data_IF_601108488291
#
_entry.id   IF_601108488291
#
_cell.length_a   1.000
_cell.length_b   1.000
_cell.length_c   1.000
_cell.angle_alpha   90.00
_cell.angle_beta   90.00
_cell.angle_gamma   90.00
#
_symmetry.space_group_name_H-M   'P 1'
#
loop_
_entity.id
_entity.type
_entity.pdbx_description
1 polymer ?
#
# COMPACT_ATOMS: atom_id res chain seq x y z
N UNK A 1 -1.46 22.81 -12.15
CA UNK A 1 -1.35 23.27 -10.76
C UNK A 1 -0.24 23.14 -10.99
N UNK A 2 0.52 24.66 -10.48
CA UNK A 2 1.61 24.92 -9.76
C UNK A 2 1.93 25.18 -8.61
N UNK A 3 2.44 24.08 -8.17
CA UNK A 3 2.70 23.92 -6.48
C UNK A 3 4.09 24.47 -6.26
N UNK A 4 5.16 24.48 -6.71
CA UNK A 4 6.37 24.96 -6.83
C UNK A 4 5.91 26.43 -6.59
N UNK A 5 5.65 26.96 -7.68
CA UNK A 5 5.63 28.56 -7.79
C UNK A 5 4.65 28.91 -6.48
N UNK A 6 3.51 28.36 -5.96
CA UNK A 6 2.94 28.76 -4.46
C UNK A 6 3.58 28.81 -3.81
N UNK A 7 4.41 27.81 -3.64
CA UNK A 7 5.27 27.34 -2.31
C UNK A 7 5.94 28.42 -2.03
N UNK A 8 7.17 28.56 -3.26
CA UNK A 8 7.89 29.33 -3.36
C UNK A 8 8.09 31.07 -3.30
N UNK A 9 6.63 31.37 -3.43
CA UNK A 9 5.92 32.70 -3.30
C UNK A 9 5.59 33.17 -2.42
N UNK A 10 5.16 31.81 -1.04
CA UNK A 10 4.97 32.15 0.29
C UNK A 10 3.25 32.24 -0.03
N UNK A 11 2.39 31.49 -1.25
CA UNK A 11 1.21 31.68 -1.34
C UNK A 11 0.37 30.35 -0.51
N UNK A 12 0.86 29.38 -0.24
CA UNK A 12 0.99 28.36 0.67
C UNK A 12 1.79 27.79 1.66
N UNK A 13 1.36 27.54 2.71
CA UNK A 13 1.95 27.21 4.08
C UNK A 13 1.80 25.74 4.60
N UNK A 14 0.60 25.14 3.66
CA UNK A 14 0.21 23.48 3.98
C UNK A 14 -0.34 23.04 2.59
N UNK A 15 0.48 21.58 1.92
CA UNK A 15 0.08 21.10 0.92
C UNK A 15 -0.40 19.74 1.59
N UNK A 16 -1.15 19.11 0.83
CA UNK A 16 -1.58 18.10 0.68
C UNK A 16 -1.95 17.48 -0.53
N UNK A 17 -1.12 16.39 -0.55
CA UNK A 17 -1.08 15.23 -2.02
C UNK A 17 -2.62 14.68 -1.90
N UNK A 18 -3.21 14.26 -2.36
CA UNK A 18 -4.34 13.37 -2.12
C UNK A 18 -4.92 12.63 -3.40
N UNK A 19 -6.05 11.72 -3.32
CA UNK A 19 -6.57 10.84 -4.89
C UNK A 19 -7.95 11.80 -5.14
N UNK A 20 -8.50 11.83 -5.83
CA UNK A 20 -9.99 12.34 -6.55
C UNK A 20 -10.63 11.86 -6.23
N UNK A 21 -10.29 10.25 -6.17
CA UNK A 21 -11.58 9.50 -5.22
C UNK A 21 -11.33 8.88 -4.26
N UNK A 22 -12.01 7.73 -3.69
CA UNK A 22 -12.10 7.30 -2.25
C UNK A 22 -10.94 6.56 -2.47
N UNK A 23 -9.79 6.39 -2.60
CA UNK A 23 -8.68 5.01 -2.53
C UNK A 23 -7.66 5.82 -2.72
N UNK A 24 -7.34 5.52 -1.42
CA UNK A 24 -5.66 6.03 -0.90
C UNK A 24 -4.63 5.31 -1.62
N UNK A 25 -3.40 6.06 -2.25
CA UNK A 25 -2.95 5.49 -3.42
C UNK A 25 -0.94 5.37 -2.11
N UNK A 26 -0.76 4.07 -2.91
CA UNK A 26 0.74 3.63 -2.02
C UNK A 26 1.82 4.19 -2.71
N UNK A 27 1.88 4.77 -3.64
CA UNK A 27 2.92 5.95 -4.24
C UNK A 27 2.64 7.33 -5.08
N UNK A 28 2.11 7.85 -4.06
CA UNK A 28 2.51 9.28 -3.66
C UNK A 28 3.28 9.95 -4.63
N UNK A 29 4.87 9.61 -4.15
CA UNK A 29 6.05 10.24 -4.24
C UNK A 29 6.30 11.16 -3.87
N UNK A 30 6.39 11.19 -2.00
CA UNK A 30 6.04 11.94 -1.50
C UNK A 30 7.33 12.92 -1.03
N UNK A 31 8.41 12.05 -1.60
CA UNK A 31 9.30 12.69 -1.38
C UNK A 31 10.15 13.63 -2.88
N UNK A 32 9.35 13.25 -4.21
CA UNK A 32 9.34 14.24 -5.19
C UNK A 32 8.46 15.89 -4.39
N UNK A 33 7.21 15.57 -4.23
CA UNK A 33 6.47 16.75 -3.59
C UNK A 33 6.69 17.47 -2.13
N UNK A 34 7.61 16.82 -1.55
CA UNK A 34 8.66 17.55 -0.74
C UNK A 34 9.85 18.13 -0.97
N UNK A 35 10.31 18.20 -2.67
CA UNK A 35 11.18 18.56 -2.95
C UNK A 35 10.88 19.82 -4.20
N UNK A 36 9.29 19.57 -4.08
CA UNK A 36 8.26 21.07 -5.16
C UNK A 36 7.71 21.92 -4.00
N UNK A 37 7.93 21.58 -2.65
CA UNK A 37 7.04 22.55 -1.71
C UNK A 37 8.06 22.25 -0.27
N UNK A 38 9.12 22.61 -0.13
CA UNK A 38 10.20 22.78 0.80
C UNK A 38 9.96 23.31 1.76
N UNK A 39 10.00 22.42 2.92
CA UNK A 39 10.33 24.20 4.61
C UNK A 39 9.88 25.38 3.79
N UNK A 40 8.81 26.31 4.74
CA UNK A 40 8.26 26.08 6.14
C UNK A 40 6.99 24.87 5.47
N UNK A 41 6.50 24.80 4.39
CA UNK A 41 5.33 24.31 3.63
C UNK A 41 5.08 23.13 4.29
N UNK A 42 3.84 22.96 5.12
CA UNK A 42 3.51 21.52 6.25
C UNK A 42 3.18 20.56 4.44
N UNK A 43 3.97 19.44 4.26
CA UNK A 43 3.61 18.49 3.59
C UNK A 43 2.48 17.31 4.11
N UNK A 44 1.18 16.91 4.15
CA UNK A 44 0.48 16.28 4.50
C UNK A 44 -0.69 15.08 4.02
N UNK A 45 -0.02 14.11 3.59
CA UNK A 45 -0.68 13.44 2.29
C UNK A 45 -1.57 12.56 2.98
N UNK A 46 -2.48 12.80 1.77
CA UNK A 46 -3.67 11.63 2.68
C UNK A 46 -3.96 10.70 2.32
N UNK A 47 -4.64 10.04 3.38
CA UNK A 47 -5.05 8.27 3.52
C UNK A 47 -6.47 9.02 3.64
N UNK A 48 -7.62 8.18 2.01
CA UNK A 48 -8.93 7.93 2.24
C UNK A 48 -9.34 6.90 2.63
N UNK A 49 -10.51 6.19 2.60
CA UNK A 49 -11.49 5.77 3.37
C UNK A 49 -11.59 4.61 3.16
N UNK A 50 -10.94 3.99 1.55
CA UNK A 50 -10.87 2.99 0.90
C UNK A 50 -9.39 2.39 -0.40
N UNK A 51 -9.72 1.29 -0.15
CA UNK A 51 -8.18 0.64 -1.14
C UNK A 51 -8.97 0.20 -2.04
N UNK A 52 -8.23 0.64 -3.60
CA UNK A 52 -8.32 -0.38 -4.31
C UNK A 52 -6.95 -0.56 -5.16
N UNK A 53 -7.21 -2.15 -5.38
CA UNK A 53 -5.81 -2.68 -5.71
C UNK A 53 -5.85 -2.42 -7.55
N UNK A 54 -6.82 -2.90 -8.26
CA UNK A 54 -7.19 -2.90 -9.82
C UNK A 54 -7.96 -2.53 -10.12
N UNK A 55 -7.95 -2.04 -11.42
CA UNK A 55 -9.67 -1.84 -12.41
C UNK A 55 -10.73 -2.64 -12.49
N UNK A 56 -11.80 -1.86 -12.04
CA UNK A 56 -12.97 -2.53 -12.63
C UNK A 56 -13.54 -3.60 -11.54
N UNK A 57 -12.45 -3.30 -10.45
CA UNK A 57 -12.56 -4.14 -9.40
C UNK A 57 -13.62 -2.89 -8.33
N UNK A 58 -14.84 -3.11 -8.32
CA UNK A 58 -15.78 -2.60 -7.24
C UNK A 58 -15.57 -2.52 -5.75
N UNK A 59 -14.52 -3.27 -5.35
CA UNK A 59 -14.11 -3.26 -4.17
C UNK A 59 -13.75 -2.27 -3.63
N UNK A 60 -14.35 -1.21 -3.13
CA UNK A 60 -14.10 -0.41 -1.48
C UNK A 60 -13.60 -1.30 -0.36
N UNK A 61 -12.32 -2.09 -0.62
CA UNK A 61 -11.65 -1.75 0.85
C UNK A 61 -11.55 -0.69 1.75
N UNK A 62 -12.59 -0.72 2.94
CA UNK A 62 -12.60 -0.58 3.94
C UNK A 62 -11.43 -0.24 4.97
N UNK A 63 -10.28 0.75 5.07
CA UNK A 63 -9.53 0.93 6.03
C UNK A 63 -9.58 -0.07 7.33
N UNK A 64 -8.43 -0.72 7.55
CA UNK A 64 -7.82 -0.82 9.18
C UNK A 64 -6.89 -0.18 9.93
N UNK A 65 -6.99 -0.10 11.10
CA UNK A 65 -6.18 0.62 11.24
C UNK A 65 -4.65 0.31 10.98
N UNK A 66 -4.27 -1.38 11.04
CA UNK A 66 -2.96 -1.91 10.30
C UNK A 66 -2.98 -1.19 8.65
N UNK A 67 -3.87 -1.06 8.03
CA UNK A 67 -3.79 -0.31 6.30
C UNK A 67 -2.92 0.86 6.54
N UNK A 68 -3.63 1.99 7.55
CA UNK A 68 -3.24 3.02 7.51
C UNK A 68 -2.03 3.34 8.17
N UNK A 69 -1.82 3.14 9.29
CA UNK A 69 -0.13 3.13 9.77
C UNK A 69 0.59 2.26 8.78
N UNK A 70 0.19 1.35 7.82
CA UNK A 70 0.79 0.84 6.52
C UNK A 70 0.89 1.91 5.66
N UNK A 71 -0.40 3.03 5.12
CA UNK A 71 0.19 4.15 4.59
C UNK A 71 0.71 5.49 5.33
N UNK A 72 0.15 5.52 6.80
CA UNK A 72 1.28 6.44 7.27
C UNK A 72 2.73 6.25 7.39
N UNK A 73 3.21 5.30 7.91
CA UNK A 73 4.47 5.30 8.02
C UNK A 73 5.15 5.22 6.63
N UNK A 74 4.52 4.78 5.21
CA UNK A 74 5.29 4.92 4.08
C UNK A 74 5.44 6.33 3.57
N UNK A 75 4.37 7.13 3.76
CA UNK A 75 4.48 8.73 3.90
C UNK A 75 5.65 9.21 4.43
N UNK A 76 5.60 9.34 6.12
CA UNK A 76 6.19 9.70 7.14
C UNK A 76 8.11 9.00 6.33
N UNK A 77 8.31 7.95 5.88
CA UNK A 77 9.59 7.67 5.95
C UNK A 77 9.84 8.99 4.63
N UNK A 78 9.19 8.86 3.59
CA UNK A 78 9.41 9.68 2.38
C UNK A 78 9.27 11.02 2.77
N UNK A 79 9.33 11.58 3.95
CA UNK A 79 9.39 13.59 4.21
C UNK A 79 8.18 13.63 4.58
N UNK A 80 6.86 13.56 5.01
CA UNK A 80 5.96 14.10 5.08
C UNK A 80 5.86 14.46 6.59
N UNK A 81 5.49 15.37 6.78
CA UNK A 81 5.27 16.63 8.29
C UNK A 81 4.21 15.24 8.75
N UNK A 82 3.13 15.55 8.65
CA UNK A 82 1.79 14.88 9.30
C UNK A 82 0.59 13.69 8.41
N UNK A 83 0.10 13.76 8.37
CA UNK A 83 -0.83 13.07 8.11
C UNK A 83 -2.48 13.39 7.60
N UNK A 84 -2.78 13.58 6.53
CA UNK A 84 -4.11 13.91 6.47
C UNK A 84 -5.40 12.93 6.02
N UNK A 85 -6.24 12.75 6.84
CA UNK A 85 -7.29 12.30 7.00
C UNK A 85 -8.74 12.40 6.09
N UNK A 86 -8.74 11.66 5.08
CA UNK A 86 -10.16 12.48 4.71
C UNK A 86 -11.22 11.04 4.44
N UNK A 87 -12.20 11.46 4.65
CA UNK A 87 -13.18 10.56 4.70
C UNK A 87 -13.56 9.18 6.35
N UNK A 88 -12.79 9.89 6.83
CA UNK A 88 -12.36 9.35 8.65
C UNK A 88 -13.23 9.80 9.24
N UNK A 89 -14.52 9.32 9.20
CA UNK A 89 -15.21 10.01 10.27
C UNK A 89 -15.82 9.25 11.79
N UNK A 90 -16.31 9.79 12.48
CA UNK A 90 -16.43 8.84 13.85
C UNK A 90 -17.31 8.97 13.82
N UNK A 91 -18.49 8.73 12.54
CA UNK A 91 -19.91 7.73 12.53
C UNK A 91 -20.00 6.49 12.05
N UNK A 92 -18.70 6.54 11.46
CA UNK A 92 -18.05 5.41 11.08
C UNK A 92 -17.14 4.38 12.07
N UNK A 93 -17.35 4.39 13.50
CA UNK A 93 -16.93 3.83 14.63
C UNK A 93 -17.84 2.70 14.75
N UNK A 94 -18.76 2.31 14.21
CA UNK A 94 -19.01 0.63 14.46
C UNK A 94 -18.28 0.19 13.29
N UNK A 95 -17.96 0.56 12.06
CA UNK A 95 -17.54 0.02 11.07
C UNK A 95 -15.90 -0.10 11.31
N UNK A 96 -15.86 1.03 11.91
CA UNK A 96 -14.08 1.11 12.40
C UNK A 96 -13.81 1.48 14.08
N UNK A 97 -13.68 0.74 15.05
CA UNK A 97 -13.62 0.74 16.53
C UNK A 97 -12.46 0.81 16.90
N UNK A 98 -11.44 1.24 15.92
CA UNK A 98 -9.83 1.42 15.85
C UNK A 98 -9.60 2.61 15.81
N UNK A 99 -10.86 3.11 14.93
CA UNK A 99 -10.20 4.52 14.52
C UNK A 99 -10.09 5.71 15.50
N UNK A 100 -10.62 6.02 16.88
CA UNK A 100 -10.38 6.86 17.70
C UNK A 100 -9.36 6.70 18.21
N UNK A 101 -8.29 5.39 18.86
CA UNK A 101 -7.36 5.29 18.91
C UNK A 101 -6.33 5.86 17.96
N UNK A 102 -6.70 5.50 16.72
CA UNK A 102 -5.59 5.52 15.59
C UNK A 102 -5.45 7.32 15.51
N UNK A 103 -6.35 7.60 15.53
CA UNK A 103 -6.53 9.50 15.42
C UNK A 103 -5.87 9.91 16.66
N UNK A 104 -5.56 9.28 17.85
CA UNK A 104 -4.97 9.59 18.78
C UNK A 104 -3.74 9.79 18.58
N UNK A 105 -2.56 9.10 17.79
CA UNK A 105 -1.51 8.39 17.36
C UNK A 105 -0.82 8.90 15.64
N UNK A 106 -1.98 8.72 15.09
CA UNK A 106 -1.62 8.86 13.49
C UNK A 106 -0.41 10.29 12.99
N UNK A 107 -0.93 10.89 13.72
CA UNK A 107 0.40 12.36 13.90
C UNK A 107 1.62 12.34 14.04
N UNK A 108 1.73 11.22 14.99
CA UNK A 108 3.37 10.74 15.77
C UNK A 108 4.00 9.27 14.88
N UNK A 109 4.51 9.71 13.74
CA UNK A 109 5.59 9.05 13.06
C UNK A 109 6.04 7.89 13.62
N UNK A 110 6.49 7.87 15.06
CA UNK A 110 7.35 6.67 16.33
C UNK A 110 6.00 5.71 16.12
N UNK A 111 5.05 6.62 17.03
CA UNK A 111 4.03 5.79 17.45
C UNK A 111 3.01 4.54 16.12
N UNK A 112 2.94 5.44 15.02
CA UNK A 112 3.21 4.70 13.79
C UNK A 112 3.51 3.59 13.57
N UNK A 113 4.76 3.74 13.61
CA UNK A 113 6.02 2.87 12.97
C UNK A 113 6.01 1.67 13.94
N UNK A 114 5.69 1.83 15.23
CA UNK A 114 5.81 0.59 16.06
C UNK A 114 4.39 -0.71 15.90
N UNK A 115 3.39 0.51 15.50
CA UNK A 115 1.77 -0.70 15.43
C UNK A 115 1.68 -1.76 13.91
N UNK A 116 1.19 -2.73 14.47
CA UNK A 116 1.06 -3.52 12.98
C UNK A 116 1.02 -2.94 11.65
N UNK A 117 1.26 -2.94 10.50
CA UNK A 117 1.15 -2.37 9.21
C UNK A 117 0.56 -2.96 8.09
N UNK A 118 -0.08 -2.82 7.29
CA UNK A 118 -0.42 -3.67 5.60
C UNK A 118 -0.20 -2.17 4.55
N UNK A 119 1.06 -2.94 4.27
CA UNK A 119 1.21 -2.16 2.92
C UNK A 119 0.88 -2.91 1.67
N UNK A 120 0.07 -2.52 1.87
CA UNK A 120 -1.08 -2.98 0.24
C UNK A 120 -0.90 -2.25 -0.81
N UNK A 121 -0.90 -3.16 -2.56
CA UNK A 121 -0.52 -1.95 -3.35
C UNK A 121 -1.84 -1.51 -4.32
N UNK A 122 -1.74 -0.43 -4.35
CA UNK A 122 -3.15 0.44 -4.89
C UNK A 122 -3.14 1.10 -6.16
N UNK A 123 -4.10 1.14 -7.33
CA UNK A 123 -4.08 1.78 -8.01
C UNK A 123 -3.70 3.07 -8.08
N UNK A 124 -3.38 3.74 -9.26
CA UNK A 124 -2.98 5.42 -9.30
C UNK A 124 -4.28 5.49 -10.20
N UNK A 125 -5.45 6.33 -10.06
CA UNK A 125 -6.67 6.38 -11.08
C UNK A 125 -7.07 8.00 -11.64
N UNK A 126 -5.75 8.47 -11.20
CA UNK A 126 -5.83 9.85 -11.54
C UNK A 126 -4.66 10.19 -12.65
N UNK A 127 -5.12 11.00 -14.14
CA UNK A 127 -4.00 10.88 -14.76
C UNK A 127 -4.37 13.11 -15.26
N UNK A 128 -3.35 13.83 -15.60
CA UNK A 128 -3.88 14.66 -16.14
C UNK A 128 -4.32 14.47 -17.92
N UNK A 129 -5.39 15.13 -18.50
CA UNK A 129 -5.33 15.42 -19.99
C UNK A 129 -4.00 15.09 -20.43
N UNK A 130 -4.17 14.48 -21.72
CA UNK A 130 -2.90 14.09 -22.59
C UNK A 130 -2.37 12.87 -21.93
N UNK A 131 -1.90 12.06 -20.20
CA UNK A 131 -1.49 11.46 -20.16
C UNK A 131 -2.16 9.96 -20.28
N UNK A 132 -1.44 8.89 -20.63
CA UNK A 132 -1.20 7.41 -20.65
C UNK A 132 -1.67 7.14 -19.07
N UNK A 133 -3.65 6.76 -19.50
CA UNK A 133 -4.05 5.85 -18.67
C UNK A 133 -4.06 4.56 -18.86
N UNK A 134 -3.30 3.52 -17.55
CA UNK A 134 -3.29 2.05 -18.49
C UNK A 134 -2.49 1.31 -17.50
N UNK A 135 -1.21 1.90 -16.86
CA UNK A 135 -0.25 1.91 -15.78
C UNK A 135 -0.82 1.39 -14.47
N UNK A 136 -1.63 -0.03 -14.20
CA UNK A 136 -2.36 0.30 -12.67
C UNK A 136 -2.45 -1.63 -12.63
N UNK A 137 -1.84 -1.79 -11.27
CA UNK A 137 -2.29 -2.89 -10.98
C UNK A 137 -2.76 -4.03 -11.35
N UNK A 138 -2.56 -5.41 -12.24
CA UNK A 138 -1.67 -6.55 -12.10
C UNK A 138 -1.32 -5.87 -13.52
N UNK A 139 -2.07 -5.37 -14.50
CA UNK A 139 -1.44 -4.48 -16.07
C UNK A 139 0.09 -4.07 -16.35
N UNK A 140 0.44 -3.83 -15.16
CA UNK A 140 1.93 -3.06 -14.98
C UNK A 140 3.11 -3.74 -15.45
N UNK A 141 3.09 -5.05 -14.99
CA UNK A 141 3.94 -5.72 -14.59
C UNK A 141 3.86 -7.06 -15.24
N UNK A 142 2.65 -7.74 -15.84
CA UNK A 142 2.54 -8.80 -16.11
C UNK A 142 2.16 -9.63 -17.98
N UNK A 143 1.72 -7.95 -17.85
CA UNK A 143 1.02 -8.05 -19.72
C UNK A 143 2.10 -8.87 -20.67
N UNK A 144 2.17 -9.83 -20.95
CA UNK A 144 2.79 -10.93 -21.58
C UNK A 144 4.47 -11.13 -20.93
N UNK A 145 3.80 -11.44 -19.47
CA UNK A 145 5.15 -12.13 -18.93
C UNK A 145 4.85 -12.98 -18.06
N UNK A 146 5.02 -14.15 -17.29
CA UNK A 146 5.16 -15.18 -16.74
C UNK A 146 5.44 -14.65 -14.96
N UNK A 147 6.73 -13.77 -15.17
CA UNK A 147 7.12 -13.17 -13.94
C UNK A 147 7.21 -11.61 -13.89
N UNK A 148 7.42 -11.22 -12.94
CA UNK A 148 7.30 -9.64 -12.72
C UNK A 148 7.58 -9.56 -11.18
N UNK A 149 8.04 -7.88 -10.96
CA UNK A 149 8.05 -7.39 -9.91
C UNK A 149 7.59 -5.96 -9.54
N UNK A 150 7.11 -6.10 -8.12
CA UNK A 150 6.29 -4.52 -7.92
C UNK A 150 7.29 -4.14 -6.51
N UNK A 151 7.41 -2.82 -6.53
CA UNK A 151 7.67 -2.31 -5.55
C UNK A 151 6.46 -2.12 -4.42
N UNK A 152 6.80 -1.88 -3.35
CA UNK A 152 6.49 -1.78 -1.81
C UNK A 152 7.11 -0.70 -1.26
N UNK A 153 6.59 0.54 -0.52
CA UNK A 153 6.97 0.70 0.16
C UNK A 153 6.67 0.78 1.64
N UNK A 154 7.43 0.26 2.82
CA UNK A 154 6.81 -0.60 3.66
C UNK A 154 7.17 0.72 5.16
N UNK A 155 7.53 1.88 4.53
CA UNK A 155 8.13 2.80 6.07
C UNK A 155 9.53 2.55 6.67
N UNK A 156 9.32 2.67 7.88
CA UNK A 156 10.54 2.87 8.78
C UNK A 156 10.29 1.68 9.43
N UNK A 157 11.26 1.66 10.46
CA UNK A 157 11.12 0.77 11.67
C UNK A 157 11.08 -0.75 11.23
N UNK A 158 11.45 -1.28 10.73
CA UNK A 158 11.31 -2.77 10.08
C UNK A 158 12.16 -3.98 10.63
N UNK A 159 13.58 -3.25 10.89
CA UNK A 159 14.26 -4.13 11.65
C UNK A 159 13.78 -4.98 12.86
N UNK A 160 13.84 -6.37 12.61
CA UNK A 160 13.59 -7.51 14.12
C UNK A 160 12.37 -7.28 13.67
N UNK A 161 11.48 -6.94 12.85
CA UNK A 161 9.66 -7.52 12.78
C UNK A 161 9.34 -8.57 12.18
N UNK A 162 8.47 -9.25 12.41
CA UNK A 162 8.14 -10.46 11.53
C UNK A 162 7.37 -9.91 10.43
N UNK A 163 7.16 -10.31 9.00
CA UNK A 163 6.82 -10.00 7.63
C UNK A 163 6.23 -10.96 7.23
N UNK A 164 5.22 -10.69 6.30
CA UNK A 164 4.39 -11.69 5.32
C UNK A 164 4.21 -11.05 4.11
N UNK A 165 4.34 -11.29 3.15
CA UNK A 165 3.94 -11.11 1.68
C UNK A 165 2.45 -12.06 1.65
N UNK A 166 1.23 -10.97 1.16
CA UNK A 166 0.03 -11.58 0.96
C UNK A 166 -0.29 -11.47 -0.54
N UNK A 167 -0.76 -12.35 -1.89
CA UNK A 167 -0.92 -11.93 -3.04
C UNK A 167 -2.62 -12.78 -2.99
N UNK A 168 -3.24 -12.22 -3.83
CA UNK A 168 -5.00 -12.52 -3.89
C UNK A 168 -4.62 -12.82 -5.74
N UNK A 169 -4.98 -13.61 -6.01
CA UNK A 169 -5.63 -13.59 -7.76
C UNK A 169 -7.48 -14.43 -7.69
N UNK A 170 -7.50 -14.15 -8.87
CA UNK A 170 -9.01 -14.87 -9.41
C UNK A 170 -8.62 -16.39 -10.57
N UNK A 171 -7.44 -16.61 -9.62
CA UNK A 171 -7.28 -18.72 -9.78
C UNK A 171 -6.30 -18.94 -8.65
N UNK A 172 -6.14 -20.40 -8.43
CA UNK A 172 -4.87 -21.20 -7.67
C UNK A 172 -3.38 -20.69 -8.20
N UNK A 173 -2.70 -20.45 -7.23
CA UNK A 173 -1.42 -19.47 -7.95
C UNK A 173 -0.27 -20.81 -7.40
N UNK A 174 0.49 -21.20 -8.53
CA UNK A 174 1.41 -21.91 -8.20
C UNK A 174 2.97 -21.05 -8.56
N UNK A 175 3.21 -20.78 -7.85
CA UNK A 175 4.26 -19.25 -7.57
C UNK A 175 5.30 -19.52 -6.70
N UNK A 176 6.65 -19.15 -6.85
CA UNK A 176 7.55 -18.78 -6.09
C UNK A 176 7.56 -17.26 -5.90
N UNK A 177 7.64 -16.98 -4.74
CA UNK A 177 7.97 -15.29 -4.20
C UNK A 177 9.52 -14.90 -3.47
N UNK A 178 10.13 -14.04 -4.20
CA UNK A 178 11.04 -13.34 -3.92
C UNK A 178 10.41 -11.77 -2.71
N UNK A 179 11.49 -11.71 -2.33
CA UNK A 179 11.41 -10.22 -1.67
C UNK A 179 12.91 -9.64 -1.92
N UNK A 180 13.27 -8.46 -2.49
CA UNK A 180 14.64 -8.45 -3.21
C UNK A 180 15.66 -9.29 -2.96
N UNK A 181 15.18 -10.22 -4.02
CA UNK A 181 15.63 -11.36 -4.96
C UNK A 181 16.04 -12.36 -3.97
N UNK A 182 15.64 -12.17 -2.88
CA UNK A 182 15.33 -13.86 -1.78
C UNK A 182 14.23 -14.47 -1.68
N UNK A 183 14.51 -15.70 -2.11
CA UNK A 183 13.65 -16.44 -2.05
C UNK A 183 12.19 -16.76 -0.60
N UNK A 184 11.42 -16.32 -0.40
CA UNK A 184 10.44 -16.70 0.31
C UNK A 184 9.80 -17.65 0.92
N UNK A 185 9.78 -18.54 1.99
CA UNK A 185 9.38 -19.92 2.29
C UNK A 185 7.96 -19.53 2.20
N UNK A 186 7.04 -20.44 0.94
CA UNK A 186 5.21 -20.82 0.90
C UNK A 186 5.14 -21.25 2.60
N UNK A 187 3.86 -20.47 3.31
CA UNK A 187 3.42 -20.76 4.13
C UNK A 187 2.11 -21.65 4.29
N UNK A 188 1.77 -22.18 4.54
CA UNK A 188 0.95 -23.56 4.60
C UNK A 188 -0.58 -22.61 4.75
N UNK A 189 -1.51 -23.32 3.66
CA UNK A 189 -2.34 -23.15 2.58
C UNK A 189 -3.88 -22.75 3.88
N UNK A 190 -3.41 -23.18 5.12
CA UNK A 190 -4.49 -23.24 6.43
C UNK A 190 -3.67 -22.05 7.13
N UNK A 191 -3.27 -21.38 6.93
CA UNK A 191 -2.50 -20.15 7.53
C UNK A 191 -3.61 -18.88 7.48
N UNK A 192 -3.87 -18.17 8.76
CA UNK A 192 -4.89 -17.92 8.78
C UNK A 192 -4.21 -16.31 7.79
N UNK A 193 -5.34 -15.62 7.03
CA UNK A 193 -5.04 -14.39 6.34
C UNK A 193 -5.35 -13.02 7.12
N UNK A 194 -4.49 -12.01 6.66
CA UNK A 194 -4.60 -11.22 7.16
C UNK A 194 -6.21 -10.56 7.63
N UNK A 195 -7.01 -10.22 8.60
CA UNK A 195 -8.41 -9.81 8.10
C UNK A 195 -8.64 -8.16 8.62
N UNK A 196 -9.47 -7.54 7.37
CA UNK A 196 -10.06 -8.62 6.19
C UNK A 196 -9.00 -8.19 5.07
N UNK A 197 -8.84 -9.49 3.98
CA UNK A 197 -8.83 -9.49 2.54
C UNK A 197 -9.82 -9.35 1.62
N UNK A 198 -9.42 -8.83 0.15
CA UNK A 198 -10.52 -8.51 -0.69
C UNK A 198 -10.80 -9.85 -1.23
N UNK A 199 -12.28 -9.95 -0.96
CA UNK A 199 -13.44 -11.10 -1.96
C UNK A 199 -14.03 -10.61 -2.58
N UNK A 200 -13.88 -11.10 -3.80
CA UNK A 200 -15.08 -10.81 -4.76
C UNK A 200 -16.18 -11.71 -4.98
N UNK A 201 -17.59 -11.10 -4.45
CA UNK A 201 -18.43 -11.42 -4.75
C UNK A 201 -19.02 -12.25 -5.61
N UNK A 202 -18.66 -12.09 -6.87
CA UNK A 202 -18.74 -13.17 -7.94
C UNK A 202 -17.66 -13.94 -8.17
N UNK A 203 -16.55 -13.79 -8.26
CA UNK A 203 -15.26 -14.90 -8.67
C UNK A 203 -14.61 -15.09 -7.01
N UNK A 204 -14.45 -16.48 -6.97
CA UNK A 204 -14.08 -17.31 -6.06
C UNK A 204 -12.37 -16.20 -5.95
N UNK A 205 -12.33 -16.19 -4.78
CA UNK A 205 -10.67 -15.82 -5.00
C UNK A 205 -9.90 -16.95 -4.03
N UNK A 206 -8.04 -16.65 -4.63
CA UNK A 206 -6.83 -17.32 -3.74
C UNK A 206 -6.35 -16.83 -3.29
N UNK A 207 -5.67 -16.89 -2.37
CA UNK A 207 -4.68 -16.33 -1.80
C UNK A 207 -3.31 -17.27 -1.11
N UNK A 208 -2.40 -16.71 -1.69
CA UNK A 208 -1.11 -17.46 -0.86
C UNK A 208 -0.42 -16.66 -0.44
N UNK A 209 0.48 -17.04 0.93
CA UNK A 209 1.44 -16.40 1.79
C UNK A 209 2.91 -16.95 1.50
N UNK A 210 3.58 -15.93 1.58
CA UNK A 210 5.17 -16.19 2.36
C UNK A 210 5.65 -15.95 3.48
N UNK A 211 6.51 -16.27 4.28
CA UNK A 211 7.08 -15.87 5.38
C UNK A 211 8.23 -14.59 4.73
N UNK A 212 8.44 -13.53 4.84
CA UNK A 212 9.70 -12.83 4.54
C UNK A 212 11.00 -13.21 5.59
N UNK A 213 12.01 -13.90 5.48
CA UNK A 213 13.01 -14.17 5.81
C UNK A 213 13.63 -12.62 7.09
N UNK A 214 13.41 -12.87 8.60
CA UNK A 214 13.85 -11.39 9.47
C UNK A 214 15.20 -11.13 9.30
N UNK A 215 15.52 -9.85 9.02
CA UNK A 215 16.53 -8.52 8.57
C UNK A 215 16.13 -8.98 6.86
N UNK A 216 15.37 -9.32 5.78
CA UNK A 216 15.21 -9.18 4.69
C UNK A 216 14.70 -7.81 4.42
N UNK A 217 13.89 -7.60 5.43
CA UNK A 217 13.12 -6.01 4.75
C UNK A 217 14.27 -4.79 5.38
N UNK A 218 13.77 -3.84 4.32
CA UNK A 218 15.06 -2.52 4.73
C UNK A 218 14.01 -1.40 4.26
N UNK A 219 14.47 -0.58 5.14
CA UNK A 219 13.02 0.59 5.29
C UNK A 219 13.07 1.12 4.14
N UNK A 220 11.76 1.72 3.68
CA UNK A 220 11.11 2.17 2.48
C UNK A 220 10.89 1.28 1.56
N UNK A 221 11.52 1.22 -0.06
CA UNK A 221 11.18 0.37 -1.00
C UNK A 221 11.35 -1.02 -0.73
N UNK A 222 10.79 -1.76 -0.94
CA UNK A 222 11.09 -2.95 -1.47
C UNK A 222 10.80 -3.80 -2.34
N UNK A 223 11.09 -4.42 -3.03
CA UNK A 223 10.59 -5.40 -4.39
C UNK A 223 10.20 -6.76 -4.07
N UNK A 224 9.13 -6.80 -4.63
CA UNK A 224 8.32 -8.00 -4.06
C UNK A 224 8.52 -8.66 -6.17
N UNK A 225 8.60 -10.28 -6.19
CA UNK A 225 9.36 -10.44 -7.45
C UNK A 225 8.67 -11.69 -7.25
N UNK A 226 7.26 -12.24 -8.44
CA UNK A 226 6.26 -13.55 -8.44
C UNK A 226 7.32 -14.24 -9.44
N UNK A 227 7.00 -15.36 -9.41
CA UNK A 227 7.46 -16.43 -10.50
C UNK A 227 6.74 -17.19 -11.05
N UNK A 228 5.93 -17.23 -11.69
CA UNK A 228 4.85 -18.43 -12.06
C UNK A 228 5.52 -19.91 -12.75
N UNK A 229 5.52 -21.44 -12.01
CA UNK A 229 5.94 -22.40 -12.09
C UNK A 229 5.37 -23.05 -13.17
N UNK A 230 4.23 -22.83 -13.69
CA UNK A 230 3.60 -23.36 -14.93
C UNK A 230 4.31 -22.73 -16.29
N UNK A 231 4.22 -23.61 -17.10
CA UNK A 231 4.69 -23.26 -18.81
C UNK A 231 3.37 -22.96 -19.43
N UNK A 232 3.54 -21.76 -19.85
CA UNK A 232 1.97 -20.97 -20.38
C UNK A 232 1.18 -20.29 -19.83
N UNK A 233 0.99 -19.84 -18.62
CA UNK A 233 0.21 -18.99 -17.64
C UNK A 233 -0.25 -17.65 -17.52
N UNK A 234 -0.78 -16.89 -18.16
CA UNK A 234 -0.24 -15.35 -18.25
C UNK A 234 -0.99 -15.07 -16.74
N UNK A 235 0.09 -14.78 -15.78
CA UNK A 235 -0.22 -14.46 -14.24
C UNK A 235 -0.99 -12.96 -13.85
N UNK A 236 -1.19 -11.75 -15.55
CA UNK A 236 -1.52 -10.93 -15.62
C UNK A 236 -3.09 -10.42 -15.35
N UNK A 237 -3.76 -11.35 -15.59
CA UNK A 237 -4.86 -11.28 -15.72
C UNK A 237 -6.19 -11.89 -14.65
N UNK A 238 -4.73 -12.26 -13.79
CA UNK A 238 -5.51 -12.88 -12.69
C UNK A 238 -5.48 -12.47 -10.77
N UNK A 239 -3.91 -11.96 -10.90
CA UNK A 239 -3.84 -10.81 -9.46
C UNK A 239 -4.55 -9.90 -9.65
N UNK A 240 -5.63 -9.82 -8.23
CA UNK A 240 -6.38 -8.89 -7.83
C UNK A 240 -5.64 -8.33 -6.82
N UNK A 241 -4.49 -8.48 -5.56
CA UNK A 241 -4.49 -7.85 -4.78
C UNK A 241 -3.30 -8.40 -4.31
N UNK A 242 -2.24 -7.25 -3.41
CA UNK A 242 -0.82 -7.67 -2.71
C UNK A 242 -0.33 -7.17 -1.93
N UNK A 243 0.05 -7.54 -0.73
CA UNK A 243 0.76 -6.34 0.60
C UNK A 243 1.63 -7.09 1.05
N UNK A 244 2.38 -6.16 1.73
CA UNK A 244 3.26 -6.79 2.77
C UNK A 244 2.85 -6.14 4.02
N UNK A 245 2.68 -7.31 4.76
CA UNK A 245 2.12 -7.34 6.11
C UNK A 245 3.52 -7.71 7.17
N UNK A 246 3.42 -6.40 7.61
CA UNK A 246 4.26 -6.47 9.24
C UNK A 246 3.65 -6.33 10.61
N UNK A 247 4.28 -7.34 11.60
CA UNK A 247 3.63 -7.49 12.71
C UNK A 247 3.65 -6.37 13.91
N UNK A 248 2.94 -6.09 14.33
CA UNK A 248 3.68 -4.56 15.53
C UNK A 248 4.20 -5.56 16.76
N UNK A 249 4.80 -4.34 17.66
CA UNK A 249 5.19 -4.96 18.74
C UNK A 249 3.62 -5.71 19.53
N UNK A 250 4.27 -6.72 20.26
CA UNK A 250 3.37 -7.63 21.20
C UNK A 250 3.16 -6.28 22.19
N UNK A 251 2.16 -6.12 22.14
CA UNK A 251 1.96 -5.71 23.51
C UNK A 251 1.41 -5.86 24.77
#
# INVERSE_FOLDING_TARGET
MDVHTWAKEGLIDVLIPSPRDVCTEQDYNVTLWRQLAPAPVILAPCIDCALKAAPGYIWSFRYTTETDCGFASNYYQQGADTIYLYNHFPFQAKEHPEMQRFLSYVGDRKKVAAHARRHAVTNHVQNGEGKFAGLTFPHQIWSQCCNGGVKVNVGEDVAGKTAKVVIGATKTLDIDILVNTKLCPMLPKDTPLPDPVPASKDTQTWYVQAEIPAGLLHEGWNVVEIFHKGWFTLLAEELIWMEIVIDGEKG
#
